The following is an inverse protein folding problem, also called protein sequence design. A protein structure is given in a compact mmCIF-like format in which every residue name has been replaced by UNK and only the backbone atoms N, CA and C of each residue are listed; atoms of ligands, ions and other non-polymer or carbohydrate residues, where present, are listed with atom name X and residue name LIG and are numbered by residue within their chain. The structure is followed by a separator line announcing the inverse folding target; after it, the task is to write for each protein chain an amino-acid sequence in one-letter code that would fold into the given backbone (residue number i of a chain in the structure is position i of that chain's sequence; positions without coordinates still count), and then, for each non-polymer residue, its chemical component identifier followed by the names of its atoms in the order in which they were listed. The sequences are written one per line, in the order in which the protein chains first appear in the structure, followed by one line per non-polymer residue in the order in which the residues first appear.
data_IF_210127615939
#
_entry.id   IF_210127615939
#
_cell.length_a   1.000
_cell.length_b   1.000
_cell.length_c   1.000
_cell.angle_alpha   90.00
_cell.angle_beta   90.00
_cell.angle_gamma   90.00
#
_symmetry.space_group_name_H-M   'P 1'
#
loop_
_entity.id
_entity.type
_entity.pdbx_description
1 polymer ?
#
# COMPACT_ATOMS: atom_id res chain seq x y z
N UNK A 1 10.85 -0.07 -4.82
CA UNK A 1 9.81 -1.66 -4.73
C UNK A 1 9.15 -1.28 -3.47
N UNK A 2 7.78 -0.75 -3.54
CA UNK A 2 7.02 -1.36 -2.53
C UNK A 2 6.53 -2.58 -2.34
N UNK A 3 6.53 -3.34 -1.06
CA UNK A 3 6.09 -4.72 -0.61
C UNK A 3 5.45 -5.34 -1.55
N UNK A 4 3.84 -4.38 -1.86
CA UNK A 4 2.44 -5.23 -2.53
C UNK A 4 2.99 -5.30 -4.36
N UNK A 5 4.23 -4.53 -4.71
CA UNK A 5 4.62 -4.31 -5.43
C UNK A 5 5.51 -5.70 -6.16
N UNK A 6 6.28 -6.04 -5.42
CA UNK A 6 6.63 -7.24 -5.46
C UNK A 6 5.89 -8.41 -5.18
N UNK A 7 4.89 -8.62 -4.47
CA UNK A 7 3.88 -9.61 -4.40
C UNK A 7 3.17 -9.83 -5.32
N UNK A 8 2.56 -8.35 -5.85
CA UNK A 8 1.97 -8.69 -7.54
C UNK A 8 2.90 -8.95 -8.41
N UNK A 9 3.85 -8.58 -8.54
CA UNK A 9 4.94 -9.09 -9.73
C UNK A 9 5.25 -10.68 -9.71
N UNK A 10 5.84 -11.08 -8.41
CA UNK A 10 5.92 -12.46 -8.15
C UNK A 10 4.36 -13.20 -8.19
N UNK A 11 3.16 -12.98 -8.19
CA UNK A 11 2.01 -13.37 -8.59
C UNK A 11 2.20 -13.25 -10.03
N UNK A 12 1.84 -12.35 -10.37
CA UNK A 12 1.79 -12.46 -11.83
C UNK A 12 3.11 -12.89 -12.94
N UNK A 13 3.65 -13.10 -12.16
CA UNK A 13 5.36 -13.79 -12.68
C UNK A 13 4.91 -15.32 -12.77
N UNK A 14 4.51 -15.91 -11.88
CA UNK A 14 3.98 -17.16 -11.44
C UNK A 14 3.10 -17.55 -12.19
N UNK A 15 2.05 -16.87 -12.83
CA UNK A 15 1.10 -16.88 -13.86
C UNK A 15 1.31 -17.21 -15.02
N UNK A 16 2.63 -16.87 -15.81
CA UNK A 16 2.72 -16.31 -17.13
C UNK A 16 2.16 -15.07 -17.46
N UNK A 17 1.64 -14.11 -16.78
CA UNK A 17 1.11 -13.00 -17.18
C UNK A 17 2.30 -11.91 -17.64
N UNK A 18 3.42 -12.37 -16.36
CA UNK A 18 4.30 -11.12 -16.66
C UNK A 18 5.50 -11.56 -17.86
N UNK A 19 5.32 -12.25 -18.51
CA UNK A 19 6.00 -11.95 -19.58
C UNK A 19 6.05 -11.37 -20.75
N UNK A 20 7.20 -10.31 -21.13
CA UNK A 20 7.65 -9.12 -21.35
C UNK A 20 6.76 -8.38 -22.88
N UNK A 21 5.26 -8.04 -22.07
CA UNK A 21 4.58 -7.65 -23.49
C UNK A 21 5.86 -5.82 -24.02
N UNK A 22 6.44 -6.10 -24.89
CA UNK A 22 7.09 -4.97 -25.89
C UNK A 22 6.42 -4.47 -25.88
N UNK A 23 6.34 -2.98 -25.77
CA UNK A 23 5.02 -1.96 -26.31
C UNK A 23 5.71 -1.44 -28.03
N UNK A 24 5.27 -2.35 -28.72
CA UNK A 24 5.40 -2.10 -29.91
C UNK A 24 5.58 -3.19 -31.36
N UNK A 25 5.06 -4.65 -30.44
CA UNK A 25 5.34 -5.80 -31.12
C UNK A 25 3.78 -5.84 -31.80
N UNK A 26 3.55 -6.08 -32.86
CA UNK A 26 2.13 -5.89 -33.77
C UNK A 26 1.23 -7.18 -33.09
N UNK A 27 -0.21 -6.51 -32.84
CA UNK A 27 -1.35 -6.93 -32.43
C UNK A 27 -1.63 -8.16 -32.50
N UNK A 28 -1.38 -9.12 -33.49
CA UNK A 28 -1.87 -10.23 -33.83
C UNK A 28 -1.51 -11.34 -33.21
N UNK A 29 -0.20 -12.02 -32.38
CA UNK A 29 0.70 -13.11 -31.96
C UNK A 29 0.31 -13.50 -30.26
N UNK A 30 -0.47 -12.58 -30.10
CA UNK A 30 -1.20 -13.42 -28.10
C UNK A 30 -1.87 -14.32 -28.71
N UNK A 31 -1.94 -15.04 -29.37
CA UNK A 31 -3.24 -16.51 -28.96
C UNK A 31 -2.40 -17.34 -29.02
N UNK A 32 -2.38 -17.76 -27.80
CA UNK A 32 -1.85 -19.08 -27.06
C UNK A 32 -0.51 -18.99 -26.10
N UNK A 33 -0.07 -17.97 -25.62
CA UNK A 33 0.83 -18.44 -24.47
C UNK A 33 0.06 -19.37 -23.76
N UNK A 34 0.71 -20.46 -23.20
CA UNK A 34 -0.13 -21.29 -22.27
C UNK A 34 0.06 -20.60 -20.87
N UNK A 35 -1.43 -20.30 -20.66
CA UNK A 35 -1.51 -19.98 -19.43
C UNK A 35 -2.02 -20.72 -18.65
N UNK A 36 -0.74 -21.12 -17.44
CA UNK A 36 -0.65 -22.08 -16.77
C UNK A 36 -2.26 -22.12 -15.80
N UNK A 37 -3.55 -22.83 -16.01
CA UNK A 37 -4.34 -22.86 -14.98
C UNK A 37 -4.23 -22.32 -13.96
N UNK A 38 -4.40 -20.63 -13.17
CA UNK A 38 -4.07 -20.58 -11.73
C UNK A 38 -4.92 -21.82 -11.11
N UNK A 39 -3.68 -22.32 -10.13
CA UNK A 39 -3.95 -23.41 -9.84
C UNK A 39 -4.98 -22.78 -7.79
N UNK A 40 -5.79 -22.80 -7.25
CA UNK A 40 -6.28 -22.45 -6.11
C UNK A 40 -5.43 -22.44 -4.90
N UNK A 41 -4.33 -22.97 -4.92
CA UNK A 41 -2.95 -23.03 -4.19
C UNK A 41 -2.38 -21.34 -4.42
N UNK A 42 -2.24 -21.36 -5.24
CA UNK A 42 -1.49 -19.82 -5.54
C UNK A 42 -2.04 -18.49 -5.32
N UNK A 43 -3.50 -18.68 -5.74
CA UNK A 43 -4.10 -17.45 -5.33
C UNK A 43 -4.69 -17.59 -3.66
N UNK A 44 -4.13 -18.71 -2.90
CA UNK A 44 -4.71 -19.15 -1.55
C UNK A 44 -2.99 -18.36 -1.20
N UNK A 45 -1.96 -18.60 -1.94
CA UNK A 45 -0.39 -17.80 -1.04
C UNK A 45 -0.29 -16.70 -1.45
N UNK A 46 -0.92 -15.81 -2.58
CA UNK A 46 -1.67 -14.42 -2.37
C UNK A 46 -1.98 -13.67 -1.16
N UNK A 47 -3.45 -14.02 -1.09
CA UNK A 47 -4.00 -13.88 -0.11
C UNK A 47 -3.20 -13.90 1.45
N UNK A 48 -2.35 -15.24 1.65
CA UNK A 48 -1.61 -14.97 2.77
C UNK A 48 -0.91 -14.19 2.91
N UNK A 49 -0.18 -14.13 1.59
CA UNK A 49 0.83 -12.74 1.75
C UNK A 49 0.34 -11.77 1.59
N UNK A 50 -0.85 -10.87 1.26
CA UNK A 50 -1.51 -9.95 1.63
C UNK A 50 -2.10 -9.83 2.91
N UNK A 51 -2.90 -10.75 3.19
CA UNK A 51 -2.90 -10.72 5.17
C UNK A 51 -1.77 -10.65 6.11
N UNK A 52 -0.20 -11.48 5.73
CA UNK A 52 0.82 -10.36 6.53
C UNK A 52 1.43 -9.22 6.11
N UNK A 53 0.80 -8.65 5.27
CA UNK A 53 0.96 -7.24 4.75
C UNK A 53 0.27 -5.71 5.74
N UNK A 54 -1.36 -6.63 5.24
CA UNK A 54 -2.19 -6.01 5.86
C UNK A 54 -1.95 -5.87 7.72
N UNK A 55 -1.36 -7.06 8.81
CA UNK A 55 -1.24 -6.98 9.57
C UNK A 55 0.16 -6.33 9.95
N UNK A 56 1.05 -6.35 8.96
CA UNK A 56 2.45 -5.93 9.52
C UNK A 56 1.81 -3.87 9.24
N UNK A 57 1.33 -3.22 8.36
CA UNK A 57 0.28 -2.16 7.88
C UNK A 57 -0.17 -1.49 9.22
N UNK A 58 -0.92 -2.62 9.81
CA UNK A 58 -1.90 -2.40 10.92
C UNK A 58 -0.98 -1.46 12.15
N UNK A 59 0.08 -2.59 12.47
CA UNK A 59 0.94 -2.57 13.36
C UNK A 59 1.94 -1.03 13.41
N UNK A 60 2.43 -0.88 11.89
CA UNK A 60 2.81 0.73 11.88
C UNK A 60 2.08 1.42 11.86
N UNK A 61 0.79 1.44 11.62
CA UNK A 61 -1.04 2.52 11.89
C UNK A 61 -0.81 2.82 13.41
N UNK A 62 -0.62 1.87 14.62
CA UNK A 62 -0.84 1.52 15.78
C UNK A 62 0.67 2.61 16.27
N UNK A 63 1.94 2.13 16.01
CA UNK A 63 2.98 2.35 16.31
C UNK A 63 2.98 3.98 16.26
N UNK A 64 2.91 4.76 14.59
CA UNK A 64 2.27 5.92 14.47
C UNK A 64 0.91 6.84 15.25
N UNK A 65 0.22 6.16 15.61
CA UNK A 65 -0.68 6.60 16.35
C UNK A 65 -0.01 6.99 17.97
N UNK A 66 0.60 5.87 18.69
CA UNK A 66 0.91 6.08 19.95
C UNK A 66 2.07 7.23 19.75
N UNK A 67 2.79 7.27 18.57
CA UNK A 67 3.58 8.44 18.99
C UNK A 67 3.14 9.62 18.41
N UNK A 68 1.75 9.73 17.64
CA UNK A 68 1.51 11.20 17.58
C UNK A 68 0.63 11.62 18.86
N UNK A 69 0.04 10.92 19.55
CA UNK A 69 -0.34 11.13 21.13
C UNK A 69 1.17 11.52 22.23
N UNK A 70 2.06 10.96 22.07
CA UNK A 70 3.30 11.22 22.51
C UNK A 70 3.30 13.19 22.35
N UNK A 71 3.59 13.39 21.34
CA UNK A 71 3.80 14.34 20.42
C UNK A 71 3.18 15.20 21.19
N UNK A 72 1.72 15.21 20.70
CA UNK A 72 0.58 16.02 21.15
C UNK A 72 0.86 16.39 22.71
N UNK A 73 0.90 15.11 23.64
CA UNK A 73 1.20 15.35 25.20
C UNK A 73 2.05 16.43 25.27
N UNK A 74 3.57 16.27 24.63
CA UNK A 74 4.73 16.64 24.96
C UNK A 74 4.27 18.36 23.92
N UNK A 75 3.58 18.49 23.09
CA UNK A 75 3.06 19.88 22.72
C UNK A 75 2.26 20.86 23.23
N UNK A 76 1.64 19.96 24.37
CA UNK A 76 0.45 20.29 25.31
C UNK A 76 1.57 20.90 26.82
N UNK A 77 2.28 19.98 27.53
CA UNK A 77 3.49 20.65 28.18
C UNK A 77 3.56 21.63 27.88
N UNK A 78 4.47 21.86 26.85
CA UNK A 78 5.19 23.25 26.41
C UNK A 78 4.59 24.30 26.42
N UNK A 79 3.09 24.11 25.49
CA UNK A 79 2.58 25.37 26.03
C UNK A 79 2.49 25.64 27.50
N UNK A 80 2.11 24.83 28.36
CA UNK A 80 2.08 25.29 29.88
C UNK A 80 3.43 25.99 30.49
N UNK A 81 4.73 25.36 30.08
CA UNK A 81 5.46 25.33 30.61
C UNK A 81 6.34 27.08 29.93
N UNK A 82 6.12 27.18 28.88
CA UNK A 82 6.63 28.20 27.86
C UNK A 82 5.05 29.87 28.04
N UNK A 83 4.75 29.46 28.34
CA UNK A 83 3.45 30.87 28.27
C UNK A 83 3.62 32.03 29.02
N UNK A 84 5.18 32.38 28.80
CA UNK A 84 5.33 33.43 29.18
C UNK A 84 6.78 34.16 28.02
N UNK A 85 7.23 32.97 27.26
CA UNK A 85 8.28 33.41 26.04
C UNK A 85 7.00 32.92 24.70
N UNK A 86 6.27 33.75 23.61
CA UNK A 86 5.73 33.87 22.79
C UNK A 86 6.63 32.97 21.54
N UNK A 87 7.37 33.59 21.57
CA UNK A 87 8.54 33.36 19.79
C UNK A 87 9.46 31.68 20.28
N UNK A 88 8.94 31.33 21.77
CA UNK A 88 9.48 29.89 21.83
C UNK A 88 8.42 29.33 21.78
N UNK A 89 7.17 29.49 21.63
CA UNK A 89 6.18 28.89 21.98
C UNK A 89 5.46 29.18 20.60
N UNK A 90 5.63 29.56 19.77
CA UNK A 90 5.58 29.95 18.30
C UNK A 90 6.45 28.72 17.38
N UNK A 91 7.71 28.94 17.93
CA UNK A 91 8.55 27.94 17.15
C UNK A 91 7.77 26.10 17.81
N UNK A 92 7.96 26.04 18.68
CA UNK A 92 7.11 24.74 18.79
C UNK A 92 6.13 24.06 18.36
N UNK A 93 4.74 25.49 18.37
CA UNK A 93 4.27 25.16 17.26
C UNK A 93 4.41 24.36 16.19
N UNK A 94 5.21 25.87 15.18
CA UNK A 94 5.58 25.16 13.92
C UNK A 94 6.12 23.97 13.97
N UNK A 95 7.18 23.59 14.82
CA UNK A 95 7.92 23.05 14.36
C UNK A 95 6.93 20.82 14.76
N UNK A 96 5.93 21.12 15.96
CA UNK A 96 5.09 20.08 15.79
C UNK A 96 4.13 19.83 14.69
N UNK A 97 3.35 21.61 14.21
CA UNK A 97 2.80 21.09 13.32
C UNK A 97 2.77 20.19 11.84
N UNK A 98 4.15 20.81 11.45
CA UNK A 98 5.14 20.17 10.33
C UNK A 98 5.68 18.94 10.77
N UNK A 99 5.64 18.60 11.83
CA UNK A 99 6.02 16.62 12.07
C UNK A 99 4.52 16.22 11.79
N UNK A 100 3.37 17.09 12.73
CA UNK A 100 2.01 16.07 12.33
C UNK A 100 2.12 16.30 11.05
N UNK A 101 1.75 17.20 10.12
CA UNK A 101 1.57 17.11 8.47
C UNK A 101 2.71 15.89 8.13
N UNK A 102 3.71 15.68 8.20
CA UNK A 102 4.82 14.50 7.77
C UNK A 102 4.00 13.56 8.35
N UNK A 103 3.29 12.76 9.62
CA UNK A 103 2.82 12.09 10.27
C UNK A 103 1.96 11.58 9.16
N UNK A 104 0.77 12.57 8.97
CA UNK A 104 -0.72 12.45 8.29
C UNK A 104 -0.47 11.97 6.83
N UNK A 105 0.82 12.53 6.05
CA UNK A 105 1.01 12.13 4.73
C UNK A 105 1.55 10.46 4.73
N UNK A 106 2.48 10.31 5.56
CA UNK A 106 2.89 9.17 5.86
C UNK A 106 1.56 7.64 5.41
N UNK A 107 0.51 8.12 7.00
CA UNK A 107 -0.53 7.43 7.32
C UNK A 107 -1.22 7.64 5.86
N UNK A 108 -1.32 8.59 5.15
CA UNK A 108 -2.80 8.74 3.84
C UNK A 108 -1.79 7.93 2.95
N UNK A 109 -0.55 7.52 2.97
CA UNK A 109 0.14 6.60 1.86
C UNK A 109 -0.49 5.01 2.18
N UNK A 110 -0.13 4.64 3.67
CA UNK A 110 -0.25 3.26 4.06
C UNK A 110 -1.76 3.05 4.19
N UNK A 111 -2.72 4.04 4.64
CA UNK A 111 -3.88 4.05 4.20
C UNK A 111 -4.36 3.48 2.72
N UNK A 112 -4.00 4.33 1.41
CA UNK A 112 -4.07 3.67 0.79
C UNK A 112 -4.02 2.72 0.19
N UNK A 113 -2.27 1.74 0.48
CA UNK A 113 -1.97 0.50 0.94
C UNK A 113 -3.06 -0.54 0.85
N UNK A 114 -3.77 0.12 2.27
CA UNK A 114 -4.73 -0.72 3.04
C UNK A 114 -5.50 -1.04 2.03
N UNK A 115 -6.44 0.03 1.62
CA UNK A 115 -7.19 -0.09 1.19
C UNK A 115 -7.36 -0.79 -0.30
N UNK A 116 -6.03 -0.93 -1.17
CA UNK A 116 -5.78 -1.36 -2.19
C UNK A 116 -5.82 -2.78 -1.65
N UNK A 117 -5.02 -3.29 -1.59
CA UNK A 117 -5.02 -4.64 -0.70
C UNK A 117 -6.57 -5.51 0.01
N UNK A 118 -7.32 -4.95 0.62
CA UNK A 118 -9.09 -5.24 0.68
C UNK A 118 -9.38 -5.08 -0.41
N UNK A 119 -9.36 -4.37 -1.49
CA UNK A 119 -10.14 -4.44 -2.74
C UNK A 119 -9.70 -5.65 -3.56
N UNK A 120 -8.19 -5.79 -3.52
CA UNK A 120 -7.67 -7.00 -4.45
C UNK A 120 -8.28 -8.27 -3.62
N UNK A 121 -8.32 -8.28 -1.98
CA UNK A 121 -8.96 -9.67 -1.92
C UNK A 121 -9.79 -9.95 -1.67
N UNK A 122 -11.06 -8.82 -1.90
CA UNK A 122 -12.75 -8.64 -1.47
C UNK A 122 -12.70 -9.47 -3.18
N UNK A 123 -11.89 -8.66 -4.38
CA UNK A 123 -12.38 -9.15 -5.90
C UNK A 123 -11.88 -10.56 -6.01
N UNK A 124 -10.88 -10.84 -5.43
CA UNK A 124 -10.18 -12.39 -5.19
C UNK A 124 -11.36 -13.71 -5.00
N UNK A 125 -11.71 -13.28 -3.70
CA UNK A 125 -12.67 -14.24 -3.13
C UNK A 125 -14.20 -14.32 -3.99
N UNK A 126 -14.55 -13.26 -5.43
CA UNK A 126 -15.36 -13.41 -6.10
C UNK A 126 -15.58 -13.57 -7.30
N UNK A 127 -13.92 -13.35 -7.83
CA UNK A 127 -14.52 -14.03 -9.45
C UNK A 127 -13.26 -15.18 -9.28
N UNK A 128 -13.48 -15.58 -11.02
CA UNK A 128 -12.75 -16.61 -11.41
C UNK A 128 -11.27 -16.45 -11.56
N UNK A 129 -10.10 -17.32 -10.93
CA UNK A 129 -8.60 -17.03 -11.19
C UNK A 129 -8.47 -15.77 -12.42
N UNK A 130 -8.73 -16.39 -13.44
CA UNK A 130 -8.59 -15.69 -14.96
C UNK A 130 -9.18 -14.54 -15.19
N UNK A 131 -10.39 -13.57 -14.44
CA UNK A 131 -10.81 -12.88 -14.49
C UNK A 131 -9.72 -11.72 -12.98
N UNK A 132 -9.92 -12.39 -11.68
CA UNK A 132 -9.23 -11.96 -11.02
C UNK A 132 -8.12 -11.66 -11.42
N UNK A 133 -7.11 -11.93 -12.55
CA UNK A 133 -5.61 -12.07 -13.07
C UNK A 133 -5.88 -10.49 -14.01
N UNK A 134 -6.83 -10.86 -14.67
CA UNK A 134 -7.06 -9.29 -15.59
C UNK A 134 -7.44 -7.74 -14.72
N UNK A 135 -8.06 -8.37 -13.50
CA UNK A 135 -8.17 -6.92 -12.46
C UNK A 135 -7.23 -6.65 -11.74
N UNK A 136 -6.12 -7.71 -11.51
CA UNK A 136 -4.81 -7.76 -10.71
C UNK A 136 -3.61 -6.60 -11.91
N UNK A 137 -3.99 -7.01 -12.65
CA UNK A 137 -2.84 -6.25 -13.85
C UNK A 137 -3.48 -5.07 -14.30
N UNK A 138 -4.81 -5.02 -14.06
CA UNK A 138 -5.26 -3.58 -14.15
C UNK A 138 -4.79 -2.58 -12.98
N UNK A 139 -5.30 -3.04 -11.91
CA UNK A 139 -4.74 -2.41 -10.50
C UNK A 139 -3.00 -1.87 -10.55
N UNK A 140 -2.40 -3.08 -11.01
CA UNK A 140 -0.75 -2.88 -11.29
C UNK A 140 -0.66 -1.92 -11.98
N UNK A 141 -0.58 -1.94 -13.07
CA UNK A 141 -0.53 -0.80 -13.69
C UNK A 141 -1.33 0.61 -14.01
N UNK A 142 -2.68 0.60 -13.14
CA UNK A 142 -2.91 2.50 -13.66
C UNK A 142 -2.83 2.53 -11.60
N UNK A 143 -2.30 1.63 -10.84
CA UNK A 143 -3.08 2.88 -9.29
C UNK A 143 -1.08 2.23 -8.54
N UNK A 144 -0.49 0.93 -9.13
CA UNK A 144 0.82 1.46 -7.86
C UNK A 144 1.93 1.46 -9.19
N UNK A 145 2.05 0.98 -10.29
CA UNK A 145 3.29 1.96 -11.48
C UNK A 145 2.73 3.56 -11.79
N UNK A 146 2.33 4.14 -11.52
CA UNK A 146 1.52 5.43 -11.28
C UNK A 146 1.66 6.36 -10.74
N UNK A 147 1.69 5.69 -9.45
CA UNK A 147 2.07 6.39 -7.84
C UNK A 147 3.33 6.23 -7.55
#
# INVERSE_FOLDING_TARGET
MNKLEKAFSTYLQDIGYLDFVYLGDDKDDIKDKDVNPVTEKESQSLINNLSKSQEQNNSIVTIILIMLCILFTVGIFFVFYYRDDPVTLCTIFGGNFFALLGIVSKLKKIWTEKVIIEYSQSILKDLKPEEAAKVMMTLYTNIIRKN
#
